data_IF_612522776686
#
_entry.id   IF_612522776686
#
_cell.length_a   1.000
_cell.length_b   1.000
_cell.length_c   1.000
_cell.angle_alpha   90.00
_cell.angle_beta   90.00
_cell.angle_gamma   90.00
#
_symmetry.space_group_name_H-M   'P 1'
#
loop_
_entity.id
_entity.type
_entity.pdbx_description
1 polymer ?
#
# COMPACT_ATOMS: atom_id res chain seq x y z
N UNK A 1 2.70 -17.22 -10.15
CA UNK A 1 2.91 -16.22 -11.32
C UNK A 1 3.60 -15.48 -11.28
N UNK A 2 3.73 -14.19 -12.16
CA UNK A 2 4.61 -13.25 -12.14
C UNK A 2 4.81 -12.07 -11.63
N UNK A 3 6.04 -11.71 -10.99
CA UNK A 3 5.56 -10.37 -10.08
C UNK A 3 5.84 -9.32 -11.53
N UNK A 4 4.84 -8.47 -11.67
CA UNK A 4 4.41 -7.26 -12.67
C UNK A 4 5.38 -6.04 -11.94
N UNK A 5 5.48 -5.16 -13.12
CA UNK A 5 6.09 -3.70 -12.74
C UNK A 5 4.94 -3.03 -12.31
N UNK A 6 4.67 -2.34 -11.05
CA UNK A 6 4.05 -1.00 -10.38
C UNK A 6 4.56 0.28 -11.06
N UNK A 7 3.19 0.38 -11.97
CA UNK A 7 3.11 1.99 -12.84
C UNK A 7 3.51 3.02 -11.79
N UNK A 8 3.99 4.08 -11.80
CA UNK A 8 4.11 5.24 -10.83
C UNK A 8 3.32 6.51 -11.88
N UNK A 9 2.82 7.19 -10.73
CA UNK A 9 1.70 8.56 -10.77
C UNK A 9 2.17 9.24 -12.37
N UNK A 10 1.29 9.53 -13.21
CA UNK A 10 1.88 10.02 -14.44
C UNK A 10 1.38 9.32 -15.76
N UNK A 11 0.79 7.52 -15.54
CA UNK A 11 0.55 6.79 -16.61
C UNK A 11 -1.09 6.91 -16.61
N UNK A 12 -1.29 6.86 -17.97
CA UNK A 12 -2.84 7.35 -17.62
C UNK A 12 -3.31 5.95 -17.54
N UNK A 13 -3.07 5.02 -17.49
CA UNK A 13 -3.62 3.96 -16.80
C UNK A 13 -4.62 3.93 -15.33
N UNK A 14 -3.76 4.94 -14.49
CA UNK A 14 -3.87 5.01 -13.26
C UNK A 14 -4.74 6.28 -13.10
N UNK A 15 -5.47 7.03 -14.19
CA UNK A 15 -5.79 8.48 -14.05
C UNK A 15 -7.52 8.17 -15.01
N UNK A 16 -7.61 6.72 -15.09
CA UNK A 16 -8.77 6.68 -15.79
C UNK A 16 -9.79 5.53 -14.84
N UNK A 17 -10.98 5.76 -15.10
CA UNK A 17 -12.12 4.77 -14.85
C UNK A 17 -11.76 3.53 -15.25
N UNK A 18 -11.31 2.33 -14.71
CA UNK A 18 -11.10 0.81 -14.71
C UNK A 18 -12.44 0.45 -15.94
N UNK A 19 -12.34 -0.64 -16.44
CA UNK A 19 -13.24 -0.97 -16.82
C UNK A 19 -14.13 -2.56 -15.95
N UNK A 20 -15.45 -2.63 -16.29
CA UNK A 20 -15.75 -3.73 -15.60
C UNK A 20 -15.33 -4.99 -16.31
N UNK A 21 -15.06 -5.92 -15.34
CA UNK A 21 -14.83 -7.23 -15.51
C UNK A 21 -16.35 -7.78 -15.86
N UNK A 22 -16.01 -8.80 -17.26
CA UNK A 22 -17.48 -9.34 -17.87
C UNK A 22 -17.36 -10.83 -17.57
N UNK A 23 -16.23 -11.80 -17.81
CA UNK A 23 -15.44 -12.78 -17.79
C UNK A 23 -15.23 -12.83 -16.39
N UNK A 24 -15.51 -13.93 -16.02
CA UNK A 24 -14.72 -15.09 -14.12
C UNK A 24 -14.30 -15.86 -14.94
N UNK A 25 -13.32 -15.99 -16.06
CA UNK A 25 -12.39 -17.31 -16.17
C UNK A 25 -10.75 -17.27 -15.95
N UNK A 26 -10.38 -18.59 -16.42
CA UNK A 26 -8.98 -18.39 -16.12
C UNK A 26 -7.78 -17.13 -16.90
N UNK A 27 -8.20 -16.13 -17.44
CA UNK A 27 -7.93 -15.00 -17.51
C UNK A 27 -7.73 -13.93 -16.46
N UNK A 28 -8.99 -13.97 -16.17
CA UNK A 28 -8.87 -13.32 -14.65
C UNK A 28 -8.54 -14.26 -13.51
N UNK A 29 -8.52 -15.16 -13.39
CA UNK A 29 -7.68 -15.79 -12.70
C UNK A 29 -6.16 -15.87 -12.14
N UNK A 30 -5.85 -15.80 -13.71
CA UNK A 30 -4.26 -15.52 -13.82
C UNK A 30 -4.10 -13.76 -13.46
N UNK A 31 -4.57 -12.98 -13.86
CA UNK A 31 -4.28 -11.77 -13.40
C UNK A 31 -4.15 -10.94 -12.15
N UNK A 32 -5.26 -12.16 -11.42
CA UNK A 32 -5.40 -12.03 -9.70
C UNK A 32 -4.39 -12.33 -8.87
N UNK A 33 -4.07 -13.29 -9.46
CA UNK A 33 -3.05 -13.91 -8.91
C UNK A 33 -1.10 -13.86 -9.04
N UNK A 34 -1.38 -13.05 -10.56
CA UNK A 34 -0.29 -12.14 -10.63
C UNK A 34 -0.11 -10.37 -9.91
N UNK A 35 -1.16 -10.44 -9.36
CA UNK A 35 -1.21 -9.29 -8.30
C UNK A 35 -0.96 -9.78 -7.38
N UNK A 36 -1.85 -10.89 -6.43
CA UNK A 36 -1.38 -11.38 -5.10
C UNK A 36 0.46 -11.37 -5.13
N UNK A 37 0.93 -12.26 -6.34
CA UNK A 37 2.39 -12.14 -6.69
C UNK A 37 3.08 -10.48 -6.40
N UNK A 38 2.64 -10.14 -7.24
CA UNK A 38 3.40 -8.40 -6.97
C UNK A 38 2.93 -7.62 -5.86
N UNK A 39 1.88 -7.77 -5.33
CA UNK A 39 1.44 -7.20 -3.78
C UNK A 39 2.63 -7.61 -3.11
N UNK A 40 2.69 -8.90 -2.56
CA UNK A 40 3.48 -9.54 -1.99
C UNK A 40 5.26 -9.48 -2.10
N UNK A 41 5.65 -9.41 -3.12
CA UNK A 41 6.90 -8.83 -4.02
C UNK A 41 7.19 -7.10 -3.33
N UNK A 42 6.32 -6.65 -3.17
CA UNK A 42 6.02 -5.19 -3.19
C UNK A 42 5.66 -5.14 -1.36
N UNK A 43 5.55 -5.68 -0.22
CA UNK A 43 5.43 -5.70 0.55
C UNK A 43 3.88 -4.94 0.93
N UNK A 44 3.63 -4.99 -0.19
CA UNK A 44 1.80 -3.98 -0.24
C UNK A 44 0.71 -4.89 0.79
N UNK A 45 -0.09 -4.21 1.00
CA UNK A 45 -1.53 -4.91 1.73
C UNK A 45 -3.11 -4.30 0.84
N UNK A 46 -2.30 -4.50 -0.25
CA UNK A 46 -3.44 -4.10 -1.26
C UNK A 46 -3.15 -3.81 -2.32
N UNK A 47 -3.49 -4.09 -3.69
CA UNK A 47 -3.23 -3.93 -5.27
C UNK A 47 -4.65 -3.84 -6.02
N UNK A 48 -4.78 -2.65 -6.53
CA UNK A 48 -5.56 -2.35 -7.79
C UNK A 48 -4.85 -2.85 -9.21
N UNK A 49 -5.37 -3.93 -9.86
CA UNK A 49 -4.87 -3.70 -11.24
C UNK A 49 -4.81 -2.54 -12.15
N UNK A 50 -5.40 -1.73 -12.03
CA UNK A 50 -4.40 -0.27 -12.66
C UNK A 50 -2.74 -0.14 -12.71
N UNK A 51 -2.56 -0.21 -11.02
CA UNK A 51 -1.50 -0.43 -10.73
C UNK A 51 0.12 -1.30 -11.54
N UNK A 52 -0.76 -2.06 -12.07
CA UNK A 52 0.20 -3.26 -12.68
C UNK A 52 -0.23 -2.67 -14.35
N UNK A 53 -0.93 -2.05 -14.75
CA UNK A 53 -0.74 -1.32 -16.36
C UNK A 53 -1.98 -1.94 -16.63
N UNK A 54 -2.68 -3.09 -15.99
CA UNK A 54 -4.15 -3.61 -16.54
C UNK A 54 -5.51 -2.51 -16.01
N UNK A 55 -6.12 -1.97 -16.78
CA UNK A 55 -7.48 -1.18 -16.69
C UNK A 55 -8.54 -1.69 -16.41
N UNK A 56 -8.70 -3.03 -15.88
CA UNK A 56 -9.81 -3.37 -15.05
C UNK A 56 -10.41 -3.50 -13.64
N UNK A 57 -11.70 -3.57 -13.04
CA UNK A 57 -12.01 -3.17 -11.70
C UNK A 57 -12.02 -4.81 -11.11
N UNK A 58 -10.90 -4.48 -10.43
CA UNK A 58 -10.30 -5.39 -9.55
C UNK A 58 -9.20 -5.38 -8.83
N UNK A 59 -9.33 -5.49 -7.53
CA UNK A 59 -8.77 -5.34 -6.46
C UNK A 59 -7.98 -6.31 -5.75
N UNK A 60 -6.90 -6.35 -5.06
CA UNK A 60 -6.63 -7.83 -4.37
C UNK A 60 -6.03 -6.68 -2.66
N UNK A 61 -6.28 -7.52 -1.80
CA UNK A 61 -5.44 -6.95 -0.87
C UNK A 61 -5.28 -8.27 0.41
N UNK A 62 -4.76 -7.82 1.60
CA UNK A 62 -4.01 -8.70 2.55
C UNK A 62 -3.77 -8.13 3.90
N UNK A 63 -4.39 -7.66 4.62
CA UNK A 63 -4.82 -7.33 5.65
C UNK A 63 -5.50 -7.65 7.16
N UNK A 64 -5.08 -8.08 7.96
CA UNK A 64 -5.62 -8.64 9.97
C UNK A 64 -6.53 -7.34 9.48
N UNK A 65 -7.96 -8.32 10.32
CA UNK A 65 -8.91 -7.26 10.54
C UNK A 65 -10.19 -8.27 11.45
N UNK A 66 -10.82 -7.33 12.10
CA UNK A 66 -12.01 -8.03 12.87
C UNK A 66 -13.44 -8.19 13.04
N UNK A 67 -13.45 -7.68 11.49
CA UNK A 67 -14.56 -7.57 10.64
C UNK A 67 -15.08 -8.56 10.09
N UNK A 68 -14.84 -10.24 10.68
CA UNK A 68 -14.94 -11.19 9.65
C UNK A 68 -14.82 -11.79 8.83
N UNK A 69 -14.14 -10.87 7.91
CA UNK A 69 -13.50 -10.93 6.16
C UNK A 69 -12.33 -11.88 6.02
N UNK A 70 -11.93 -12.74 5.40
CA UNK A 70 -10.85 -13.35 5.27
C UNK A 70 -9.63 -12.12 5.13
N UNK A 71 -8.84 -12.19 5.93
CA UNK A 71 -7.39 -11.35 5.79
C UNK A 71 -6.93 -11.07 4.32
N UNK A 72 -6.91 -12.40 3.66
CA UNK A 72 -6.58 -12.48 1.96
C UNK A 72 -7.87 -12.90 1.51
N UNK A 73 -7.76 -11.17 -0.12
CA UNK A 73 -8.58 -11.59 -0.83
C UNK A 73 -8.67 -10.78 -2.31
N UNK A 74 -10.18 -11.09 -2.75
CA UNK A 74 -9.91 -10.19 -3.70
C UNK A 74 -11.26 -9.63 -4.06
N UNK A 75 -11.74 -8.55 -4.65
CA UNK A 75 -13.02 -7.91 -4.92
C UNK A 75 -13.26 -7.72 -6.32
N UNK A 76 -14.30 -8.19 -7.34
CA UNK A 76 -14.28 -8.12 -8.88
C UNK A 76 -15.37 -7.21 -8.60
N UNK A 77 -15.07 -6.09 -9.40
CA UNK A 77 -16.38 -4.85 -9.55
C UNK A 77 -17.08 -4.14 -8.62
N UNK A 78 -15.90 -3.73 -7.72
CA UNK A 78 -16.71 -3.58 -6.26
C UNK A 78 -17.16 -2.43 -6.29
N UNK A 79 -18.16 -1.94 -5.40
CA UNK A 79 -19.25 -0.61 -5.48
C UNK A 79 -18.86 -0.26 -3.59
N UNK A 80 -18.71 0.79 -3.35
CA UNK A 80 -18.03 1.08 -1.86
C UNK A 80 -19.65 2.15 -1.42
N UNK A 81 -19.65 1.98 -0.42
CA UNK A 81 -20.69 3.03 0.58
C UNK A 81 -20.11 3.21 2.10
N UNK A 82 -19.09 4.12 1.88
CA UNK A 82 -17.98 4.79 2.88
C UNK A 82 -19.34 5.27 3.80
N UNK A 83 -19.21 5.32 5.24
CA UNK A 83 -19.34 6.26 6.06
C UNK A 83 -19.16 7.60 5.76
N UNK A 84 -19.72 8.76 6.68
CA UNK A 84 -19.36 10.19 6.86
C UNK A 84 -17.63 10.25 7.10
N UNK A 85 -16.76 11.10 6.28
CA UNK A 85 -15.69 11.32 6.92
C UNK A 85 -15.68 12.15 7.68
N UNK A 86 -14.83 12.02 8.81
CA UNK A 86 -14.97 12.81 10.01
C UNK A 86 -14.42 14.09 9.20
N UNK A 87 -15.01 15.09 10.31
CA UNK A 87 -14.45 16.47 10.01
C UNK A 87 -13.64 16.86 11.00
N UNK A 88 -12.24 16.05 10.71
CA UNK A 88 -11.06 16.27 11.46
C UNK A 88 -9.60 16.59 10.48
N UNK A 89 -8.99 17.42 10.91
CA UNK A 89 -8.00 16.97 10.57
C UNK A 89 -7.33 15.47 10.22
N UNK A 90 -6.37 15.37 9.47
CA UNK A 90 -6.16 14.07 9.44
C UNK A 90 -4.58 14.23 10.51
N UNK A 91 -4.45 12.98 11.63
CA UNK A 91 -3.56 13.15 12.57
C UNK A 91 -2.62 12.69 11.40
N UNK A 92 -1.00 13.63 11.52
CA UNK A 92 -0.07 12.89 10.88
C UNK A 92 0.64 11.79 11.19
N UNK A 93 1.06 10.77 12.12
CA UNK A 93 1.78 10.23 13.07
C UNK A 93 0.33 8.44 12.96
N UNK A 94 -1.01 8.95 12.98
CA UNK A 94 -1.50 7.83 12.68
C UNK A 94 -2.63 7.35 11.69
N UNK A 95 -2.81 8.67 10.91
CA UNK A 95 -3.36 8.69 9.42
C UNK A 95 -2.67 8.78 8.01
N UNK A 96 -1.61 8.52 8.32
CA UNK A 96 -0.74 8.51 7.25
C UNK A 96 -0.51 7.06 6.22
N UNK A 97 -0.62 7.85 5.05
CA UNK A 97 -1.16 6.73 3.80
C UNK A 97 -0.52 6.85 2.75
N UNK A 98 0.07 5.59 2.07
CA UNK A 98 1.15 5.67 1.16
C UNK A 98 0.41 5.13 0.00
N UNK A 99 1.18 4.24 -1.04
CA UNK A 99 0.68 4.17 -2.17
C UNK A 99 2.44 3.39 -3.00
N UNK A 100 1.98 2.37 -3.21
CA UNK A 100 3.02 1.51 -4.46
C UNK A 100 3.62 2.48 -5.65
N UNK A 101 1.94 2.94 -6.52
CA UNK A 101 2.35 4.20 -7.67
C UNK A 101 2.90 5.20 -6.65
N UNK A 102 3.06 5.51 -6.41
CA UNK A 102 3.59 6.99 -5.56
C UNK A 102 4.71 6.53 -4.68
N UNK A 103 5.54 5.92 -4.71
CA UNK A 103 6.48 5.22 -4.04
C UNK A 103 7.48 5.93 -3.02
N UNK A 104 7.55 5.60 -1.83
CA UNK A 104 8.45 5.81 -0.69
C UNK A 104 7.86 7.17 0.29
N UNK A 105 6.94 7.52 -0.45
CA UNK A 105 6.21 8.44 0.30
C UNK A 105 4.60 8.20 1.41
N UNK A 106 4.49 9.12 2.10
CA UNK A 106 3.12 8.91 3.01
C UNK A 106 2.98 10.61 3.29
N UNK A 107 1.52 10.36 2.87
CA UNK A 107 1.19 11.84 3.45
C UNK A 107 -0.50 11.65 4.28
N UNK A 108 -0.78 12.14 5.33
CA UNK A 108 -1.41 12.17 6.20
C UNK A 108 -3.18 12.63 5.45
N UNK A 109 -3.95 10.96 5.73
CA UNK A 109 -5.14 11.18 4.40
C UNK A 109 -6.26 11.12 5.77
N UNK A 110 -7.22 11.62 5.97
CA UNK A 110 -8.59 11.10 6.44
C UNK A 110 -9.74 10.47 5.75
N UNK A 111 -10.20 9.24 6.24
CA UNK A 111 -10.74 8.71 5.23
C UNK A 111 -12.26 7.98 6.08
N UNK A 112 -13.29 7.54 5.41
CA UNK A 112 -14.46 7.20 6.16
C UNK A 112 -14.01 5.82 7.26
N UNK A 113 -14.05 6.04 8.78
CA UNK A 113 -14.01 4.74 9.22
C UNK A 113 -15.01 3.44 9.04
N UNK A 114 -15.76 3.63 8.47
CA UNK A 114 -16.68 2.68 7.81
C UNK A 114 -17.01 2.35 6.41
N UNK A 115 -16.73 1.41 5.49
CA UNK A 115 -17.22 1.19 4.48
C UNK A 115 -18.30 -0.10 4.26
N UNK A 116 -19.13 -0.38 3.85
CA UNK A 116 -19.91 -1.77 2.75
C UNK A 116 -19.10 -1.36 1.61
N UNK A 117 -18.59 -2.93 1.41
CA UNK A 117 -18.39 -3.34 0.39
C UNK A 117 -18.97 -4.01 -0.62
N UNK A 118 -19.61 -3.92 -1.75
CA UNK A 118 -20.65 -5.03 -2.51
C UNK A 118 -19.78 -5.35 -3.72
N UNK A 119 -19.91 -6.67 -3.99
CA UNK A 119 -18.89 -7.12 -5.23
C UNK A 119 -18.84 -8.47 -5.40
N UNK A 120 -18.35 -8.68 -6.09
CA UNK A 120 -17.78 -10.17 -6.63
C UNK A 120 -16.81 -10.92 -5.61
N UNK A 121 -16.42 -12.34 -5.68
CA UNK A 121 -15.26 -13.05 -5.73
C UNK A 121 -14.65 -13.60 -6.84
N UNK A 122 -13.74 -14.09 -7.01
CA UNK A 122 -13.02 -14.85 -8.31
C UNK A 122 -13.93 -15.72 -9.20
N UNK A 123 -15.07 -16.30 -8.26
CA UNK A 123 -16.02 -16.99 -9.15
C UNK A 123 -17.17 -16.42 -9.48
N UNK A 124 -17.03 -15.29 -9.40
CA UNK A 124 -18.48 -14.45 -9.65
C UNK A 124 -19.52 -14.77 -8.95
N UNK A 125 -19.12 -15.10 -7.43
CA UNK A 125 -20.50 -15.13 -6.32
C UNK A 125 -20.20 -13.77 -5.78
N UNK A 126 -21.21 -13.21 -5.64
CA UNK A 126 -21.39 -11.68 -4.98
C UNK A 126 -21.05 -11.96 -3.30
N UNK A 127 -20.40 -10.76 -3.03
CA UNK A 127 -19.81 -10.61 -2.12
C UNK A 127 -20.29 -9.33 -1.75
N UNK A 128 -20.46 -9.33 0.27
CA UNK A 128 -21.08 -7.91 1.02
C UNK A 128 -20.66 -7.98 2.40
N UNK A 129 -20.30 -7.08 2.61
CA UNK A 129 -19.60 -6.80 4.22
C UNK A 129 -19.21 -5.33 4.26
N UNK A 130 -18.97 -5.57 5.72
CA UNK A 130 -18.38 -3.71 5.59
C UNK A 130 -17.14 -3.79 6.80
N UNK A 131 -16.06 -3.18 6.09
CA UNK A 131 -14.91 -2.98 6.88
C UNK A 131 -14.91 -1.90 7.83
N UNK A 132 -14.07 -2.06 8.93
CA UNK A 132 -14.19 -1.05 9.52
C UNK A 132 -12.40 -0.28 9.66
N UNK A 133 -12.18 1.01 10.23
CA UNK A 133 -10.71 1.27 10.21
C UNK A 133 -9.58 1.52 9.57
N UNK A 134 -8.70 0.90 9.66
CA UNK A 134 -7.52 0.21 8.29
C UNK A 134 -7.86 -0.17 7.32
N UNK A 135 -8.88 -1.14 8.10
CA UNK A 135 -9.06 -2.19 6.73
C UNK A 135 -10.23 -2.01 5.50
N UNK A 136 -11.24 -0.70 6.42
CA UNK A 136 -12.01 0.43 5.79
C UNK A 136 -11.18 0.90 4.40
N UNK A 137 -10.27 1.57 4.94
CA UNK A 137 -9.15 2.76 4.84
C UNK A 137 -8.85 1.96 2.96
N UNK A 138 -7.92 0.93 3.64
CA UNK A 138 -7.24 -0.43 2.16
C UNK A 138 -7.88 -0.07 1.36
N UNK A 139 -9.58 -0.70 1.58
CA UNK A 139 -10.63 -0.72 1.07
C UNK A 139 -11.03 0.72 0.01
N UNK A 140 -11.08 1.44 0.41
CA UNK A 140 -11.35 3.16 -0.02
C UNK A 140 -10.21 3.40 -1.01
N UNK A 141 -8.87 3.03 -0.75
CA UNK A 141 -7.66 3.28 -1.41
C UNK A 141 -7.81 2.48 -2.43
N UNK A 142 -7.71 1.23 -2.52
CA UNK A 142 -7.83 0.36 -3.95
C UNK A 142 -9.48 0.58 -4.79
N UNK A 143 -10.33 0.81 -4.04
CA UNK A 143 -11.58 1.40 -4.94
C UNK A 143 -10.72 2.89 -5.50
N UNK A 144 -10.32 3.58 -5.01
CA UNK A 144 -9.81 4.97 -5.64
C UNK A 144 -8.92 4.40 -6.79
N UNK A 145 -8.27 3.96 -6.75
CA UNK A 145 -7.69 3.36 -8.02
C UNK A 145 -8.36 2.68 -9.20
N UNK A 146 -9.08 2.12 -8.66
CA UNK A 146 -10.80 1.53 -9.76
C UNK A 146 -11.36 2.59 -10.63
N UNK A 147 -11.39 4.07 -9.66
CA UNK A 147 -12.08 5.33 -10.15
C UNK A 147 -10.93 5.84 -11.32
N UNK A 148 -9.67 5.50 -11.28
CA UNK A 148 -8.70 6.28 -11.70
C UNK A 148 -8.44 7.66 -10.72
N UNK A 149 -7.77 7.65 -9.46
CA UNK A 149 -7.79 8.11 -8.63
C UNK A 149 -6.59 7.23 -7.20
N UNK A 150 -5.61 8.59 -7.29
CA UNK A 150 -4.60 8.40 -6.37
C UNK A 150 -5.18 9.16 -4.67
N UNK A 151 -4.43 8.36 -4.28
CA UNK A 151 -4.34 9.25 -2.78
C UNK A 151 -4.10 10.51 -2.36
N UNK A 152 -2.93 10.70 -3.05
CA UNK A 152 -2.25 12.28 -3.20
C UNK A 152 -3.41 13.16 -3.74
N UNK A 153 -4.68 12.70 -4.18
CA UNK A 153 -5.76 13.60 -5.46
C UNK A 153 -6.74 13.64 -4.26
N UNK A 154 -6.29 13.38 -2.88
CA UNK A 154 -7.54 13.21 -1.72
C UNK A 154 -6.90 13.90 -1.30
N UNK A 155 -5.67 14.73 -0.75
CA UNK A 155 -5.04 15.42 0.52
C UNK A 155 -5.18 16.30 0.49
N UNK A 156 -5.35 17.45 1.40
CA UNK A 156 -5.57 18.64 1.96
C UNK A 156 -4.49 19.31 0.98
N UNK A 157 -4.59 21.17 1.27
CA UNK A 157 -3.88 21.89 0.36
C UNK A 157 -2.57 21.74 0.89
N UNK A 158 -2.55 21.57 2.17
CA UNK A 158 -1.34 21.19 3.08
C UNK A 158 -0.08 20.14 2.28
N UNK A 159 -0.93 18.95 2.12
CA UNK A 159 0.02 17.99 1.82
C UNK A 159 -0.03 17.66 0.33
N UNK A 160 -1.37 18.26 -0.36
CA UNK A 160 -1.23 18.12 -1.68
C UNK A 160 -0.08 18.58 -2.42
N UNK A 161 0.26 20.17 -1.54
CA UNK A 161 1.35 20.85 -2.30
C UNK A 161 2.60 20.46 -1.76
N UNK A 162 2.60 19.59 -1.00
CA UNK A 162 3.99 18.52 -0.82
C UNK A 162 4.09 17.70 -1.75
N UNK A 163 2.97 16.89 -2.09
CA UNK A 163 3.21 15.97 -2.80
C UNK A 163 3.20 16.14 -4.07
N UNK A 164 3.05 17.71 -4.65
CA UNK A 164 2.92 18.24 -6.26
C UNK A 164 4.81 18.52 -6.21
N UNK A 165 5.26 18.81 -5.46
CA UNK A 165 6.44 19.08 -5.23
C UNK A 165 7.92 17.98 -5.49
N UNK A 166 7.40 16.95 -4.55
CA UNK A 166 7.65 15.53 -4.87
C UNK A 166 7.74 15.05 -6.11
N UNK A 167 6.71 15.08 -6.80
CA UNK A 167 6.15 14.54 -8.06
C UNK A 167 7.02 15.09 -8.98
N UNK A 168 7.25 16.30 -9.13
CA UNK A 168 7.96 16.87 -9.62
C UNK A 168 9.78 17.12 -9.52
N UNK A 169 9.95 16.70 -8.36
CA UNK A 169 11.42 16.51 -8.00
C UNK A 169 11.68 15.11 -8.54
N UNK A 170 11.01 14.00 -8.61
CA UNK A 170 10.80 12.78 -9.14
C UNK A 170 10.93 12.86 -10.64
N UNK A 171 10.26 13.38 -11.14
CA UNK A 171 10.39 13.54 -12.38
C UNK A 171 8.83 12.95 -12.71
N UNK A 172 7.92 12.52 -12.01
CA UNK A 172 6.29 12.00 -11.64
C UNK A 172 5.69 12.94 -12.49
N UNK A 173 4.52 12.27 -12.95
CA UNK A 173 3.38 12.93 -13.51
C UNK A 173 3.18 13.03 -15.32
N UNK A 174 4.13 11.88 -15.73
CA UNK A 174 4.24 11.57 -17.22
C UNK A 174 4.31 10.05 -17.35
N UNK A 175 4.00 9.72 -18.44
CA UNK A 175 3.68 8.46 -18.77
C UNK A 175 4.69 7.71 -18.75
N UNK A 176 4.66 6.45 -18.83
CA UNK A 176 5.35 5.14 -18.61
C UNK A 176 6.50 4.99 -17.60
N UNK A 177 6.32 5.35 -15.89
CA UNK A 177 7.69 5.32 -15.43
C UNK A 177 6.71 4.00 -14.78
N UNK A 178 7.32 2.93 -14.03
CA UNK A 178 7.30 1.91 -13.18
C UNK A 178 8.63 1.33 -12.63
N UNK A 179 8.05 0.51 -11.68
CA UNK A 179 9.11 0.11 -10.93
C UNK A 179 8.89 -1.40 -10.53
N UNK A 180 9.83 -2.19 -10.64
CA UNK A 180 9.48 -3.75 -10.39
C UNK A 180 9.65 -4.27 -9.09
N UNK A 181 9.30 -4.78 -8.60
CA UNK A 181 9.16 -5.42 -7.19
C UNK A 181 10.06 -6.72 -7.06
N UNK A 182 11.16 -6.64 -6.30
CA UNK A 182 11.90 -7.77 -6.29
C UNK A 182 13.24 -7.76 -6.87
N UNK A 183 12.96 -6.76 -7.59
CA UNK A 183 14.38 -6.44 -8.40
C UNK A 183 14.75 -5.19 -8.15
N UNK A 184 14.08 -4.08 -8.21
CA UNK A 184 14.20 -2.73 -8.12
C UNK A 184 14.47 -2.70 -6.18
N UNK A 185 15.40 -1.88 -5.55
CA UNK A 185 15.00 -1.30 -4.43
C UNK A 185 13.41 -1.36 -4.03
N UNK A 186 13.42 -1.71 -2.85
CA UNK A 186 12.23 -1.09 -2.03
C UNK A 186 12.06 0.41 -1.97
N UNK A 187 11.42 0.86 -2.36
CA UNK A 187 10.88 1.98 -2.16
C UNK A 187 10.73 3.10 -0.63
N UNK A 188 9.89 2.08 -0.02
CA UNK A 188 9.57 2.07 1.36
C UNK A 188 10.68 1.08 2.62
N UNK A 189 11.51 0.94 2.32
CA UNK A 189 12.45 0.63 2.71
C UNK A 189 12.54 -0.44 3.53
N UNK A 190 11.82 -1.58 2.89
CA UNK A 190 11.58 -3.19 4.16
C UNK A 190 12.43 -3.85 3.41
N UNK A 191 12.98 -3.86 2.60
CA UNK A 191 14.09 -4.74 2.14
C UNK A 191 15.82 -4.39 3.29
N UNK A 192 15.47 -3.32 4.14
CA UNK A 192 16.62 -3.30 4.89
C UNK A 192 16.72 -4.56 6.63
N UNK A 193 15.45 -4.77 6.86
CA UNK A 193 15.38 -5.58 7.71
C UNK A 193 15.84 -7.00 7.50
N UNK A 194 15.76 -7.58 6.46
CA UNK A 194 16.92 -9.34 6.37
C UNK A 194 18.27 -9.21 6.30
N UNK A 195 18.98 -7.74 6.32
CA UNK A 195 20.21 -8.25 6.59
C UNK A 195 21.56 -7.67 6.70
N UNK A 196 20.90 -7.55 8.58
CA UNK A 196 22.32 -7.10 9.51
C UNK A 196 22.11 -7.71 10.44
N UNK A 197 22.10 -9.20 10.82
CA UNK A 197 22.46 -10.00 11.67
C UNK A 197 23.64 -10.47 11.74
N UNK A 198 25.12 -9.86 11.76
CA UNK A 198 26.34 -10.26 11.55
C UNK A 198 26.63 -10.20 13.33
N UNK A 199 26.71 -11.09 14.10
CA UNK A 199 27.84 -11.83 14.79
C UNK A 199 29.02 -11.93 14.78
N UNK A 200 30.20 -11.08 15.29
CA UNK A 200 31.61 -11.39 15.09
C UNK A 200 32.27 -10.79 16.13
N UNK A 201 31.87 -11.01 17.80
CA UNK A 201 33.21 -11.92 18.64
C UNK A 201 34.23 -11.25 19.02
N UNK A 202 34.41 -10.96 20.82
CA UNK A 202 35.10 -11.00 21.05
C UNK A 202 36.42 -10.07 21.09
N UNK A 203 36.11 -9.18 22.07
CA UNK A 203 37.31 -8.94 23.13
C UNK A 203 36.66 -9.20 24.53
N UNK A 204 37.08 -10.12 25.31
CA UNK A 204 36.92 -10.06 26.55
C UNK A 204 37.90 -10.24 27.17
N UNK A 205 38.98 -9.97 28.19
CA UNK A 205 39.76 -10.05 29.24
C UNK A 205 40.85 -9.10 28.97
N UNK A 206 41.36 -8.91 30.23
CA UNK A 206 41.63 -8.56 31.73
C UNK A 206 42.15 -7.88 32.65
N UNK A 207 42.25 -7.31 33.35
CA UNK A 207 43.01 -6.56 34.50
C UNK A 207 42.64 -6.08 35.59
N UNK A 208 42.07 -6.88 36.27
CA UNK A 208 41.84 -6.62 38.14
C UNK A 208 43.04 -5.92 38.52
N UNK A 209 42.88 -4.59 39.17
CA UNK A 209 43.79 -3.69 40.37
C UNK A 209 42.95 -3.16 40.96
N UNK A 210 42.31 -3.52 42.43
CA UNK A 210 42.99 -3.42 43.91
C UNK A 210 42.86 -2.00 44.15
N UNK A 211 42.25 -1.75 45.62
CA UNK A 211 42.12 -0.71 46.50
C UNK A 211 43.45 -0.17 46.69
N UNK A 212 43.27 1.19 46.83
CA UNK A 212 43.87 2.08 48.26
C UNK A 212 43.69 3.57 48.31
N UNK A 213 43.68 3.91 49.91
CA UNK A 213 42.93 5.01 50.60
C UNK A 213 43.50 5.87 50.17
N UNK A 214 43.41 6.85 50.96
CA UNK A 214 43.96 8.35 51.51
C UNK A 214 44.28 9.60 50.78
N UNK A 215 44.06 10.88 50.75
CA UNK A 215 43.86 11.80 51.92
C UNK A 215 43.45 12.96 51.47
N UNK A 216 42.64 13.61 52.50
CA UNK A 216 43.05 15.32 53.04
C UNK A 216 43.53 16.28 52.10
N UNK A 217 41.94 17.28 51.29
CA UNK A 217 42.58 18.67 51.81
C UNK A 217 40.98 19.52 51.46
#
# INVERSE_FOLDING_TARGET
MAVRPVVISGDPVLHRVAARVQAFDESLEALVADMFDTMDAAHGVGLAAPQIGVGQRVFVYEMPNDDGVAPRGVVVNPILAPSRIPDLRPDPETESEGCLSFPGEHFPLKRADQVRVSGYDLSGNEIDFVATDWFARCMQHEFDHLNGMLYVDRLIDKWHRRARKVAKANGWGVPGLSWLPGVDPDPFGHDVMDGQCGCGEDHAMSGSHAERESARE
#
